data_IF_167973501709
#
_entry.id   IF_167973501709
#
_cell.length_a   1.000
_cell.length_b   1.000
_cell.length_c   1.000
_cell.angle_alpha   90.00
_cell.angle_beta   90.00
_cell.angle_gamma   90.00
#
_symmetry.space_group_name_H-M   'P 1'
#
loop_
_entity.id
_entity.type
_entity.pdbx_description
1 polymer ?
#
# COMPACT_ATOMS: atom_id res chain seq x y z
N UNK A 1 -1.68 -11.23 32.28
CA UNK A 1 -2.54 -10.56 30.87
C UNK A 1 -2.37 -11.32 29.78
N UNK A 2 -0.90 -10.38 28.86
CA UNK A 2 -0.55 -11.32 27.96
C UNK A 2 -0.19 -12.67 27.45
N UNK A 3 -0.34 -13.84 28.48
CA UNK A 3 -0.92 -15.29 27.88
C UNK A 3 -2.09 -15.89 27.55
N UNK A 4 -3.15 -14.98 28.36
CA UNK A 4 -4.26 -15.08 28.07
C UNK A 4 -5.09 -14.82 26.47
N UNK A 5 -4.52 -13.92 26.15
CA UNK A 5 -4.62 -13.16 24.94
C UNK A 5 -3.94 -13.92 23.88
N UNK A 6 -2.65 -14.47 24.02
CA UNK A 6 -2.04 -15.76 23.11
C UNK A 6 -2.74 -16.81 23.07
N UNK A 7 -3.18 -17.50 24.06
CA UNK A 7 -4.09 -18.43 23.98
C UNK A 7 -5.12 -18.43 23.29
N UNK A 8 -6.26 -17.20 23.90
CA UNK A 8 -7.35 -17.01 22.93
C UNK A 8 -7.23 -17.19 21.71
N UNK A 9 -5.82 -16.30 20.92
CA UNK A 9 -5.94 -16.41 19.10
C UNK A 9 -5.41 -17.64 18.93
N UNK A 10 -4.87 -18.19 19.97
CA UNK A 10 -4.52 -19.78 18.73
C UNK A 10 -5.84 -20.47 18.79
N UNK A 11 -6.21 -20.57 19.55
CA UNK A 11 -7.87 -21.29 20.09
C UNK A 11 -8.90 -21.21 19.20
N UNK A 12 -8.78 -19.78 18.65
CA UNK A 12 -9.80 -19.04 17.86
C UNK A 12 -9.35 -19.46 16.17
N UNK A 13 -8.02 -19.57 16.08
CA UNK A 13 -7.46 -19.81 14.67
C UNK A 13 -7.10 -21.01 14.76
N UNK A 14 -7.90 -22.12 15.42
CA UNK A 14 -8.00 -23.74 15.63
C UNK A 14 -9.68 -23.33 15.26
N UNK A 15 -10.17 -22.46 15.89
CA UNK A 15 -12.01 -22.89 15.68
C UNK A 15 -12.03 -22.48 14.34
N UNK A 16 -11.54 -21.64 13.58
CA UNK A 16 -11.85 -21.01 12.55
C UNK A 16 -10.90 -22.17 11.10
N UNK A 17 -9.82 -23.05 11.56
CA UNK A 17 -9.40 -23.97 10.44
C UNK A 17 -10.93 -25.20 10.71
N UNK A 18 -11.08 -25.42 11.82
CA UNK A 18 -11.87 -26.20 12.19
C UNK A 18 -13.23 -25.99 11.26
N UNK A 19 -13.50 -24.77 11.33
CA UNK A 19 -14.89 -24.27 10.49
C UNK A 19 -14.78 -24.76 8.95
N UNK A 20 -13.68 -24.39 8.60
CA UNK A 20 -13.72 -24.24 7.06
C UNK A 20 -13.73 -25.27 6.41
N UNK A 21 -12.92 -26.56 7.17
CA UNK A 21 -12.78 -27.61 7.07
C UNK A 21 -14.20 -28.79 7.36
N UNK A 22 -14.65 -28.26 8.33
CA UNK A 22 -16.28 -28.38 8.33
C UNK A 22 -17.52 -27.92 7.81
N UNK A 23 -17.86 -26.59 7.53
CA UNK A 23 -18.77 -25.49 6.78
C UNK A 23 -18.12 -25.66 4.96
N UNK A 24 -17.51 -25.60 4.46
CA UNK A 24 -16.72 -24.94 3.30
C UNK A 24 -16.46 -23.64 3.09
N UNK A 25 -16.88 -22.90 4.10
CA UNK A 25 -16.49 -21.38 4.05
C UNK A 25 -15.54 -21.41 2.80
N UNK A 26 -16.60 -20.28 2.22
CA UNK A 26 -15.56 -19.46 0.96
C UNK A 26 -14.60 -18.32 1.97
N UNK A 27 -13.65 -18.77 0.72
CA UNK A 27 -12.44 -17.95 1.32
C UNK A 27 -12.43 -15.99 1.69
N UNK A 28 -13.58 -15.42 0.92
CA UNK A 28 -14.04 -14.31 1.27
C UNK A 28 -14.85 -14.26 2.85
N UNK A 29 -14.99 -15.13 3.27
CA UNK A 29 -16.02 -15.21 4.58
C UNK A 29 -14.41 -15.22 5.67
N UNK A 30 -13.58 -15.87 5.41
CA UNK A 30 -12.64 -16.82 6.02
C UNK A 30 -11.22 -15.14 5.80
N UNK A 31 -11.20 -14.52 5.32
CA UNK A 31 -10.72 -13.66 5.30
C UNK A 31 -11.08 -12.02 5.98
N UNK A 32 -12.31 -12.28 5.83
CA UNK A 32 -13.10 -10.82 6.62
C UNK A 32 -13.12 -11.25 8.35
N UNK A 33 -13.15 -12.78 8.72
CA UNK A 33 -13.10 -13.05 10.01
C UNK A 33 -11.61 -12.35 10.50
N UNK A 34 -10.38 -13.07 9.46
CA UNK A 34 -8.97 -12.76 9.80
C UNK A 34 -8.90 -11.63 9.97
N UNK A 35 -9.29 -10.32 9.42
CA UNK A 35 -9.55 -8.95 9.75
C UNK A 35 -9.44 -8.27 11.07
N UNK A 36 -10.60 -9.31 11.94
CA UNK A 36 -10.83 -9.09 13.15
C UNK A 36 -9.63 -9.36 14.24
N UNK A 37 -8.34 -9.89 13.88
CA UNK A 37 -7.19 -10.14 14.34
C UNK A 37 -6.43 -8.47 14.27
N UNK A 38 -5.13 -8.48 15.62
CA UNK A 38 -4.53 -7.53 15.81
C UNK A 38 -3.93 -7.17 14.06
N UNK A 39 -3.30 -6.48 13.38
CA UNK A 39 -2.29 -6.61 12.37
C UNK A 39 -0.96 -6.69 13.03
N UNK A 40 0.25 -7.65 12.40
CA UNK A 40 1.20 -8.18 13.13
C UNK A 40 1.68 -9.05 12.08
N UNK A 41 2.69 -8.70 11.49
CA UNK A 41 3.68 -9.90 11.10
C UNK A 41 3.35 -11.33 11.23
N UNK A 42 2.43 -11.75 12.35
CA UNK A 42 2.51 -12.90 13.03
C UNK A 42 1.07 -13.56 12.05
N UNK A 43 0.23 -12.42 11.99
CA UNK A 43 -0.95 -11.78 11.61
C UNK A 43 -1.43 -12.69 10.35
N UNK A 44 -0.35 -12.02 9.43
CA UNK A 44 -0.45 -12.25 8.19
C UNK A 44 0.72 -12.95 7.54
N UNK A 45 1.46 -13.79 8.30
CA UNK A 45 2.00 -15.34 8.28
C UNK A 45 0.89 -16.29 8.36
N UNK A 46 0.21 -16.10 9.27
CA UNK A 46 -0.96 -17.10 9.38
C UNK A 46 -2.20 -16.93 8.54
N UNK A 47 -2.15 -15.82 7.99
CA UNK A 47 -3.38 -15.78 6.63
C UNK A 47 -3.01 -16.45 5.13
N UNK A 48 -1.69 -16.15 5.35
CA UNK A 48 -0.57 -16.56 4.40
C UNK A 48 -0.76 -18.66 4.25
N UNK A 49 -0.76 -18.93 5.81
CA UNK A 49 -0.55 -20.46 5.76
C UNK A 49 -2.16 -20.64 6.05
N UNK A 50 -3.20 -19.74 5.58
CA UNK A 50 -4.76 -20.51 5.37
C UNK A 50 -4.57 -20.99 3.50
N UNK A 51 -3.92 -20.25 2.85
CA UNK A 51 -3.89 -20.58 1.25
C UNK A 51 -4.36 -19.51 0.56
N UNK A 52 -3.52 -19.61 -0.94
CA UNK A 52 -3.38 -18.51 -1.45
C UNK A 52 -4.60 -17.55 -2.00
N UNK A 53 -5.50 -18.52 -1.99
CA UNK A 53 -6.93 -17.38 -2.50
C UNK A 53 -7.54 -16.86 -0.84
N UNK A 54 -7.26 -17.43 -0.01
CA UNK A 54 -7.66 -16.44 1.28
C UNK A 54 -6.66 -15.73 1.64
N UNK A 55 -5.54 -15.52 1.34
CA UNK A 55 -4.30 -14.81 1.36
C UNK A 55 -4.39 -13.73 0.65
N UNK A 56 -5.08 -13.74 -0.71
CA UNK A 56 -5.52 -12.96 -1.84
C UNK A 56 -6.94 -11.72 -1.48
N UNK A 57 -7.57 -12.59 -0.69
CA UNK A 57 -9.00 -12.15 -0.44
C UNK A 57 -9.01 -11.53 1.02
N UNK A 58 -7.87 -11.40 1.73
CA UNK A 58 -7.52 -10.76 2.62
C UNK A 58 -6.79 -9.22 2.24
N UNK A 59 -5.85 -9.30 1.14
CA UNK A 59 -5.09 -8.24 0.87
C UNK A 59 -5.95 -7.38 0.07
N UNK A 60 -6.67 -7.62 -0.64
CA UNK A 60 -7.98 -7.73 -1.39
C UNK A 60 -8.60 -6.15 -0.45
N UNK A 61 -9.30 -6.96 0.58
CA UNK A 61 -10.27 -6.03 1.92
C UNK A 61 -9.03 -5.67 2.54
N UNK A 62 -8.09 -5.75 3.18
CA UNK A 62 -7.12 -4.69 4.18
C UNK A 62 -7.22 -3.17 3.55
N UNK A 63 -7.43 -3.06 4.70
CA UNK A 63 -7.21 -1.37 4.47
C UNK A 63 -5.56 -1.04 4.26
N UNK A 64 -5.49 -0.07 3.39
CA UNK A 64 -4.04 0.41 3.56
C UNK A 64 -3.79 1.37 4.51
N UNK A 65 -4.36 2.01 5.44
CA UNK A 65 -4.37 2.83 6.29
C UNK A 65 -3.37 2.43 7.50
N UNK A 66 -2.39 2.81 8.16
CA UNK A 66 -1.88 2.68 9.54
C UNK A 66 -1.13 1.17 9.54
N UNK A 67 -0.67 0.91 8.50
CA UNK A 67 0.50 -0.35 8.89
C UNK A 67 1.19 -0.72 9.98
N UNK A 68 1.15 -1.11 11.30
CA UNK A 68 1.38 -1.42 12.32
C UNK A 68 3.14 -1.71 11.93
N UNK A 69 4.01 -1.29 12.71
CA UNK A 69 5.27 -2.11 12.37
C UNK A 69 6.60 -1.60 12.35
N UNK A 70 7.64 -1.87 11.87
CA UNK A 70 9.00 -1.55 11.30
C UNK A 70 8.80 -1.26 9.80
N UNK A 71 9.90 -0.84 9.33
CA UNK A 71 10.25 -0.28 7.73
C UNK A 71 10.21 -1.50 6.98
N UNK A 72 10.51 -2.83 7.64
CA UNK A 72 10.53 -4.23 6.81
C UNK A 72 8.59 -4.48 7.10
N UNK A 73 8.13 -4.54 8.03
CA UNK A 73 6.58 -4.59 7.86
C UNK A 73 5.66 -3.51 6.46
N UNK A 74 6.66 -2.67 6.30
CA UNK A 74 5.51 -1.01 5.25
C UNK A 74 5.84 -1.82 4.10
N UNK A 75 7.21 -2.47 3.75
CA UNK A 75 7.41 -2.80 2.56
C UNK A 75 6.69 -3.81 2.05
N UNK A 76 6.97 -4.95 2.98
CA UNK A 76 5.71 -5.88 3.25
C UNK A 76 4.42 -6.11 2.57
N UNK A 77 3.54 -4.84 3.24
CA UNK A 77 2.57 -4.87 2.95
C UNK A 77 2.42 -3.89 1.51
N UNK A 78 3.38 -3.36 1.20
CA UNK A 78 3.24 -2.61 0.05
C UNK A 78 3.11 -3.49 -1.44
N UNK A 79 4.27 -4.52 -1.02
CA UNK A 79 4.47 -4.86 -1.82
C UNK A 79 3.28 -6.54 -2.68
N UNK A 80 2.71 -6.60 -0.82
CA UNK A 80 1.34 -7.22 -0.90
C UNK A 80 0.08 -6.87 -1.54
N UNK A 81 -0.03 -5.28 -1.57
CA UNK A 81 -1.16 -4.70 -2.48
C UNK A 81 -1.03 -4.37 -3.82
N UNK A 82 0.01 -4.41 -3.74
CA UNK A 82 0.86 -4.43 -6.08
C UNK A 82 0.42 -5.50 -6.64
N UNK A 83 0.89 -6.61 -5.62
CA UNK A 83 0.71 -8.26 -6.00
C UNK A 83 -1.13 -8.40 -6.13
N UNK A 84 -1.85 -8.11 -5.22
CA UNK A 84 -3.26 -7.88 -5.61
C UNK A 84 -3.63 -7.07 -6.32
N UNK A 85 -3.24 -6.39 -6.87
CA UNK A 85 -3.67 -5.34 -7.93
C UNK A 85 -4.07 -4.08 -7.42
N UNK A 86 -3.93 -3.95 -6.08
CA UNK A 86 -4.22 -2.31 -5.67
C UNK A 86 -3.29 -1.70 -5.29
N UNK A 87 -2.97 -1.07 -6.44
CA UNK A 87 -1.44 0.11 -6.56
C UNK A 87 -1.64 1.06 -5.80
N UNK A 88 -3.20 2.03 -6.02
CA UNK A 88 -3.62 2.76 -5.07
C UNK A 88 -3.09 2.29 -3.61
N UNK A 89 -3.70 1.30 -2.79
CA UNK A 89 -3.30 0.87 -1.49
C UNK A 89 -1.52 0.91 -1.33
N UNK A 90 -0.83 0.47 -2.18
CA UNK A 90 0.41 0.84 -1.94
C UNK A 90 0.99 2.24 -2.14
N UNK A 91 0.60 2.64 -2.56
CA UNK A 91 0.81 4.74 -1.98
C UNK A 91 0.13 5.38 -1.22
N UNK A 92 -0.69 4.45 -1.12
CA UNK A 92 -1.47 5.03 0.60
C UNK A 92 -1.02 4.41 1.83
N UNK A 93 -0.53 3.67 2.05
CA UNK A 93 0.15 2.52 3.09
C UNK A 93 1.25 3.68 3.32
N UNK A 94 2.68 4.39 2.96
CA UNK A 94 3.33 5.02 3.66
C UNK A 94 3.32 6.25 3.77
N UNK A 95 1.70 6.71 3.66
CA UNK A 95 1.93 8.49 3.80
C UNK A 95 1.97 8.99 4.61
N UNK A 96 2.61 8.25 6.05
CA UNK A 96 2.70 9.07 6.89
C UNK A 96 4.33 8.78 7.41
N UNK A 97 5.47 8.10 6.48
CA UNK A 97 6.33 7.22 6.88
C UNK A 97 7.24 7.17 5.52
N UNK A 98 6.69 7.80 4.74
CA UNK A 98 7.60 7.62 3.35
C UNK A 98 9.02 7.75 3.27
N UNK A 99 9.86 8.74 4.51
CA UNK A 99 11.14 8.58 5.04
C UNK A 99 11.37 7.11 5.13
N UNK A 100 10.78 6.24 5.51
CA UNK A 100 11.06 4.78 6.03
C UNK A 100 11.16 3.61 4.60
N UNK A 101 10.62 4.57 3.32
CA UNK A 101 10.44 3.53 2.19
C UNK A 101 11.72 4.42 1.16
N UNK A 102 12.39 3.17 0.62
CA UNK A 102 13.42 3.63 -0.43
C UNK A 102 13.37 4.18 -1.56
N UNK A 103 13.70 5.18 -1.97
CA UNK A 103 13.53 6.43 -3.08
C UNK A 103 13.17 5.16 -4.27
N UNK A 104 13.77 4.48 -4.89
CA UNK A 104 13.65 3.30 -6.04
C UNK A 104 12.44 2.81 -5.83
N UNK A 105 12.26 2.36 -4.67
CA UNK A 105 10.40 1.82 -4.51
C UNK A 105 9.42 2.91 -4.47
N UNK A 106 9.10 4.07 -3.93
CA UNK A 106 8.62 5.04 -3.94
C UNK A 106 8.47 5.39 -5.84
N UNK A 107 8.97 5.55 -6.74
CA UNK A 107 9.32 5.47 -7.73
C UNK A 107 8.78 4.32 -8.63
N UNK A 108 8.87 3.13 -8.43
CA UNK A 108 8.09 1.91 -8.62
C UNK A 108 6.34 1.91 -8.61
N UNK A 109 6.23 2.72 -7.20
CA UNK A 109 5.50 2.72 -6.70
C UNK A 109 4.39 3.73 -7.58
N UNK A 110 4.90 4.82 -7.78
CA UNK A 110 4.01 5.89 -9.22
C UNK A 110 4.37 5.03 -10.39
N UNK A 111 5.08 4.11 -10.62
CA UNK A 111 5.02 3.53 -12.18
C UNK A 111 4.06 2.74 -12.51
N UNK A 112 3.87 1.52 -11.04
CA UNK A 112 2.90 0.64 -11.37
C UNK A 112 1.31 1.35 -10.92
N UNK A 113 1.09 2.05 -10.30
CA UNK A 113 -0.11 3.28 -10.29
C UNK A 113 -0.65 3.98 -11.80
N UNK A 114 0.15 4.09 -12.47
CA UNK A 114 0.16 4.88 -13.49
C UNK A 114 -1.53 4.56 -14.35
N UNK A 115 -1.66 3.44 -14.62
CA UNK A 115 -2.67 2.92 -15.26
C UNK A 115 -4.10 2.81 -14.27
N UNK A 116 -4.12 2.87 -13.67
CA UNK A 116 -5.16 3.17 -12.44
C UNK A 116 -5.44 4.50 -12.17
N UNK A 117 -4.71 5.68 -12.22
CA UNK A 117 -5.08 6.57 -11.95
C UNK A 117 -5.23 7.19 -13.36
N UNK A 118 -4.38 7.07 -14.34
CA UNK A 118 -5.07 7.60 -15.57
C UNK A 118 -6.54 7.07 -15.86
N UNK A 119 -6.78 5.54 -15.57
CA UNK A 119 -8.51 5.69 -15.60
C UNK A 119 -9.25 6.64 -14.68
N UNK A 120 -8.82 7.11 -13.60
CA UNK A 120 -9.45 7.75 -12.84
C UNK A 120 -9.88 9.42 -13.16
N UNK A 121 -9.05 9.54 -14.24
CA UNK A 121 -9.26 11.04 -15.07
C UNK A 121 -10.83 11.61 -14.87
N UNK A 122 -10.77 12.86 -14.26
CA UNK A 122 -11.98 13.40 -14.08
C UNK A 122 -13.43 12.77 -12.44
N UNK A 123 -12.57 11.91 -11.90
CA UNK A 123 -12.98 11.23 -10.64
C UNK A 123 -12.34 10.85 -9.99
N UNK A 124 -10.92 10.99 -10.07
CA UNK A 124 -10.01 10.77 -9.06
C UNK A 124 -10.22 11.46 -7.74
N UNK A 125 -10.60 10.73 -6.65
CA UNK A 125 -10.85 11.04 -5.49
C UNK A 125 -9.61 12.50 -4.77
N UNK A 126 -10.11 13.37 -4.74
CA UNK A 126 -8.90 14.38 -4.15
C UNK A 126 -7.50 14.10 -3.37
N UNK A 127 -7.88 12.97 -2.68
CA UNK A 127 -7.21 12.10 -1.67
C UNK A 127 -6.04 11.23 -2.82
N UNK A 128 -6.23 10.64 -4.05
CA UNK A 128 -5.23 9.88 -4.50
C UNK A 128 -4.20 10.74 -4.88
N UNK A 129 -4.64 12.05 -5.39
CA UNK A 129 -3.75 13.38 -6.19
C UNK A 129 -2.89 13.56 -4.86
N UNK A 130 -3.51 13.75 -3.53
CA UNK A 130 -3.04 14.49 -2.37
C UNK A 130 -1.60 13.64 -2.22
N UNK A 131 -1.89 11.73 -2.33
CA UNK A 131 -0.64 10.76 -1.57
C UNK A 131 0.58 10.93 -2.93
N UNK A 132 -0.32 11.14 -4.03
CA UNK A 132 1.27 11.37 -5.31
C UNK A 132 1.67 12.54 -4.91
N UNK A 133 1.24 13.70 -4.85
CA UNK A 133 2.11 14.89 -4.24
C UNK A 133 2.69 14.42 -3.15
N UNK A 134 2.65 14.28 -2.25
CA UNK A 134 3.64 14.14 -0.72
C UNK A 134 4.32 12.76 -1.26
N UNK A 135 4.78 12.16 -2.06
CA UNK A 135 5.45 11.19 -2.50
C UNK A 135 6.36 12.10 -3.77
N UNK A 136 6.01 12.85 -4.47
CA UNK A 136 6.93 14.18 -4.95
C UNK A 136 7.62 14.76 -4.02
N UNK A 137 7.24 15.10 -3.10
CA UNK A 137 7.55 16.22 -2.37
C UNK A 137 8.44 15.65 -1.32
N UNK A 138 7.86 14.07 -0.98
CA UNK A 138 9.89 13.74 -0.47
C UNK A 138 10.49 13.40 -0.94
N UNK A 139 10.77 12.46 -2.86
CA UNK A 139 11.50 12.67 -3.41
C UNK A 139 12.24 13.75 -3.58
N UNK A 140 11.87 14.76 -4.00
CA UNK A 140 12.34 16.33 -4.15
C UNK A 140 13.32 16.41 -3.44
N UNK A 141 13.23 16.15 -1.67
CA UNK A 141 14.01 16.27 -0.63
C UNK A 141 15.62 15.48 -0.55
N UNK A 142 15.16 14.51 -1.72
CA UNK A 142 16.70 13.68 -1.42
C UNK A 142 17.58 13.69 -2.81
N UNK A 143 18.71 13.49 -2.26
CA UNK A 143 19.40 13.71 -3.59
C UNK A 143 20.00 12.21 -3.80
N UNK A 144 19.32 11.10 -3.41
CA UNK A 144 19.82 9.45 -4.53
C UNK A 144 19.09 9.54 -5.48
N UNK A 145 18.42 10.40 -6.42
CA UNK A 145 17.85 10.45 -7.66
C UNK A 145 17.90 10.88 -8.26
N UNK A 146 18.82 10.77 -9.32
CA UNK A 146 18.95 12.26 -10.74
C UNK A 146 17.58 12.71 -11.19
N UNK A 147 17.85 14.43 -10.83
CA UNK A 147 16.96 15.58 -10.77
C UNK A 147 15.77 15.20 -12.17
N UNK A 148 16.51 14.58 -13.60
CA UNK A 148 16.39 14.45 -14.82
C UNK A 148 15.41 13.17 -14.83
N UNK A 149 15.77 11.83 -13.61
CA UNK A 149 14.60 11.38 -13.60
C UNK A 149 13.48 11.27 -12.89
N UNK A 150 13.31 12.36 -11.85
CA UNK A 150 12.34 12.87 -11.33
C UNK A 150 11.24 13.63 -12.13
N UNK A 151 11.74 14.81 -13.02
CA UNK A 151 11.08 15.10 -13.69
C UNK A 151 10.72 14.80 -14.79
N UNK A 152 11.05 13.21 -15.74
CA UNK A 152 10.11 12.58 -16.41
C UNK A 152 9.12 11.71 -15.57
N UNK A 153 8.78 11.46 -14.48
CA UNK A 153 7.96 11.09 -13.58
C UNK A 153 7.10 11.92 -13.69
N UNK A 154 7.43 12.99 -12.75
CA UNK A 154 6.27 14.49 -12.30
C UNK A 154 5.57 14.53 -13.39
N UNK A 155 6.16 14.93 -14.91
CA UNK A 155 5.49 15.29 -16.49
C UNK A 155 4.59 14.37 -16.52
N UNK A 156 4.71 12.94 -16.22
CA UNK A 156 3.79 12.19 -16.78
C UNK A 156 2.29 12.02 -15.85
N UNK A 157 2.87 12.51 -14.55
CA UNK A 157 1.67 13.20 -14.14
C UNK A 157 0.68 14.34 -13.59
N UNK A 158 1.44 15.54 -14.66
CA UNK A 158 1.49 16.77 -14.86
C UNK A 158 -0.65 16.72 -14.97
N UNK A 159 -1.12 15.83 -15.85
CA UNK A 159 -2.66 16.16 -16.06
C UNK A 159 -3.61 15.61 -14.91
N UNK A 160 -2.92 15.45 -13.33
CA UNK A 160 -3.45 14.93 -12.39
C UNK A 160 -3.46 15.50 -11.29
N UNK A 161 -2.20 16.45 -11.22
CA UNK A 161 -1.39 17.06 -10.21
C UNK A 161 -1.90 18.87 -10.62
N UNK A 162 -2.36 19.75 -9.80
CA UNK A 162 -2.76 21.07 -10.14
C UNK A 162 -1.22 21.43 -9.86
N UNK A 163 -1.31 22.79 -11.20
CA UNK A 163 0.32 23.43 -11.44
C UNK A 163 0.15 24.40 -10.52
N UNK A 164 1.78 23.84 -9.85
CA UNK A 164 2.24 24.92 -8.51
C UNK A 164 3.44 24.32 -7.51
N UNK A 165 3.10 22.94 -7.14
CA UNK A 165 3.93 22.77 -5.66
C UNK A 165 5.61 22.29 -6.07
N UNK A 166 5.45 21.65 -6.87
CA UNK A 166 7.19 21.04 -7.21
C UNK A 166 7.39 22.12 -7.59
N UNK A 167 9.27 22.24 -7.06
CA UNK A 167 9.89 23.32 -7.54
C UNK A 167 11.02 23.11 -8.79
N UNK A 168 10.75 21.89 -9.12
CA UNK A 168 11.63 21.06 -9.93
C UNK A 168 11.21 21.86 -11.80
N UNK A 169 9.34 21.36 -11.79
CA UNK A 169 8.81 22.32 -12.65
C UNK A 169 8.96 23.86 -13.58
N UNK A 170 9.19 24.32 -11.76
CA UNK A 170 9.97 25.75 -12.15
C UNK A 170 11.13 25.97 -13.36
N UNK A 171 11.76 25.22 -13.87
CA UNK A 171 12.97 25.33 -13.87
C UNK A 171 12.93 24.58 -15.56
N UNK A 172 11.30 24.00 -15.86
CA UNK A 172 11.64 23.60 -16.95
C UNK A 172 10.36 24.64 -17.83
N UNK A 173 10.09 25.66 -17.44
CA UNK A 173 9.03 26.73 -17.58
C UNK A 173 10.33 27.40 -18.32
N UNK A 174 10.25 27.33 -19.84
CA UNK A 174 11.02 27.89 -21.35
C UNK A 174 11.88 29.23 -20.33
N UNK A 175 13.54 29.32 -20.92
CA UNK A 175 14.39 30.57 -20.61
C UNK A 175 13.64 31.16 -22.62
N UNK A 176 13.12 32.21 -22.52
CA UNK A 176 12.86 33.04 -23.92
C UNK A 176 13.52 33.10 -25.01
#
# INVERSE_FOLDING_TARGET
>A
MAEGVARFRTDWIDDIRAMISDKKLEPERVAQLLLALDESKETWAIVHNFGELIDEAYWKRKHSFAIVGGADDLLFAIDKYISCGRPMAAIEAPHRRLGDVPSRRLMQLLLVATPEINALRGNGGTMSVYYIEQIFDELENRSDIPAEELAKMEFAYRPLTVCGTSAVVRICAFPD
#
